data_IF_286708510780
#
_entry.id   IF_286708510780
#
_cell.length_a   1.000
_cell.length_b   1.000
_cell.length_c   1.000
_cell.angle_alpha   90.00
_cell.angle_beta   90.00
_cell.angle_gamma   90.00
#
_symmetry.space_group_name_H-M   'P 1'
#
loop_
_entity.id
_entity.type
_entity.pdbx_description
1 polymer ?
#
# COMPACT_ATOMS: atom_id res chain seq x y z
N UNK A 1 -26.52 -6.00 -50.51
CA UNK A 1 -27.51 -5.38 -50.28
C UNK A 1 -28.31 -5.85 -49.29
N UNK A 2 -28.43 -5.42 -47.98
CA UNK A 2 -28.17 -4.04 -47.18
C UNK A 2 -28.12 -4.59 -45.72
N UNK A 3 -27.19 -4.14 -45.09
CA UNK A 3 -26.70 -4.05 -43.89
C UNK A 3 -27.52 -3.22 -43.10
N UNK A 4 -27.90 -3.14 -41.68
CA UNK A 4 -28.60 -1.73 -41.01
C UNK A 4 -28.45 -2.68 -39.72
N UNK A 5 -27.62 -2.09 -38.82
CA UNK A 5 -26.72 -1.84 -37.78
C UNK A 5 -27.76 -2.22 -36.47
N UNK A 6 -27.08 -3.18 -35.65
CA UNK A 6 -27.42 -3.60 -34.60
C UNK A 6 -26.87 -2.66 -33.29
N UNK A 7 -27.30 -1.36 -32.99
CA UNK A 7 -26.57 -0.76 -31.75
C UNK A 7 -25.90 -1.14 -30.60
N UNK A 8 -24.78 -1.56 -30.60
CA UNK A 8 -24.32 -1.84 -29.58
C UNK A 8 -24.15 -0.57 -28.44
N UNK A 9 -25.36 -1.28 -27.26
CA UNK A 9 -24.92 -0.16 -25.89
C UNK A 9 -23.98 -0.90 -25.51
N UNK A 10 -22.72 0.27 -25.45
CA UNK A 10 -21.54 -0.30 -25.13
C UNK A 10 -21.90 0.76 -23.47
N UNK A 11 -22.29 0.10 -22.53
CA UNK A 11 -22.29 0.62 -21.27
C UNK A 11 -21.04 0.64 -20.80
N UNK A 12 -20.17 1.37 -21.13
CA UNK A 12 -19.11 1.68 -20.18
C UNK A 12 -19.64 2.24 -18.71
N UNK A 13 -19.80 1.26 -18.21
CA UNK A 13 -19.74 1.11 -16.46
C UNK A 13 -18.50 1.58 -16.41
N UNK A 14 -18.85 2.95 -15.50
CA UNK A 14 -17.59 3.07 -14.99
C UNK A 14 -16.42 2.20 -14.06
N UNK A 15 -15.80 1.67 -14.42
CA UNK A 15 -14.58 1.04 -13.91
C UNK A 15 -13.94 1.78 -12.56
N UNK A 16 -14.79 1.89 -11.35
CA UNK A 16 -13.63 2.66 -10.24
C UNK A 16 -12.77 1.55 -9.86
N UNK A 17 -11.77 1.08 -10.35
CA UNK A 17 -10.86 0.75 -10.62
C UNK A 17 -10.46 1.06 -8.94
N UNK A 18 -10.62 0.05 -7.98
CA UNK A 18 -10.14 -0.11 -7.03
C UNK A 18 -8.46 0.36 -6.85
N UNK A 19 -8.09 1.54 -6.19
CA UNK A 19 -6.63 1.97 -6.47
C UNK A 19 -6.32 1.78 -4.55
N UNK A 20 -5.53 0.59 -4.58
CA UNK A 20 -5.22 -0.24 -3.21
C UNK A 20 -4.30 -1.28 -3.44
N UNK A 21 -3.45 -1.64 -2.74
CA UNK A 21 -2.96 -2.87 -2.52
C UNK A 21 -3.38 -3.59 -1.90
N UNK A 22 -4.23 -4.62 -2.40
CA UNK A 22 -5.00 -5.84 -1.77
C UNK A 22 -4.85 -6.47 -0.45
N UNK A 23 -5.55 -6.26 0.38
CA UNK A 23 -5.67 -6.68 1.90
C UNK A 23 -5.39 -5.68 2.69
N UNK A 24 -4.76 -4.68 2.45
CA UNK A 24 -4.60 -3.55 3.20
C UNK A 24 -5.66 -2.64 3.77
N UNK A 25 -6.92 -2.49 2.97
CA UNK A 25 -8.10 -1.53 2.55
C UNK A 25 -8.85 -2.52 3.48
N UNK A 26 -9.60 -2.03 3.95
CA UNK A 26 -10.93 -2.51 4.83
C UNK A 26 -12.35 -2.65 3.88
N UNK A 27 -13.07 -3.25 4.03
CA UNK A 27 -14.30 -3.64 3.03
C UNK A 27 -15.02 -1.84 2.89
N UNK A 28 -15.74 -1.16 4.01
CA UNK A 28 -15.72 0.23 3.65
C UNK A 28 -15.51 0.90 2.76
N UNK A 29 -14.27 0.97 2.34
CA UNK A 29 -13.01 1.98 1.47
C UNK A 29 -13.33 1.14 0.28
N UNK A 30 -13.39 -0.27 -0.03
CA UNK A 30 -13.85 -1.11 -1.12
C UNK A 30 -15.30 -0.39 -1.82
N UNK A 31 -16.41 -0.63 -0.95
CA UNK A 31 -17.84 0.30 -0.84
C UNK A 31 -17.63 1.57 -1.13
N UNK A 32 -16.50 2.47 -1.60
CA UNK A 32 -16.30 3.71 -1.43
C UNK A 32 -16.95 4.65 -0.34
N UNK A 33 -16.69 4.18 1.00
CA UNK A 33 -17.38 5.27 2.16
C UNK A 33 -16.29 4.95 3.06
N UNK A 34 -14.81 5.19 3.11
CA UNK A 34 -13.46 5.75 3.57
C UNK A 34 -14.32 6.47 5.27
N UNK A 35 -13.84 6.02 6.47
CA UNK A 35 -13.88 6.54 7.43
C UNK A 35 -12.34 6.81 8.12
N UNK A 36 -12.79 7.95 9.22
CA UNK A 36 -10.87 7.70 10.02
C UNK A 36 -10.82 6.30 10.43
N UNK A 37 -12.00 5.59 10.80
CA UNK A 37 -11.95 4.45 11.25
C UNK A 37 -11.33 3.32 10.22
N UNK A 38 -10.94 3.86 8.92
CA UNK A 38 -11.09 2.29 7.75
C UNK A 38 -9.07 2.93 7.32
N UNK A 39 -8.80 4.62 7.65
CA UNK A 39 -7.03 4.35 7.76
C UNK A 39 -6.40 3.56 9.36
N UNK A 40 -7.56 3.43 10.20
CA UNK A 40 -6.65 3.00 11.70
C UNK A 40 -6.93 1.79 10.95
N UNK A 41 -7.72 0.70 10.65
CA UNK A 41 -7.93 -0.28 9.93
C UNK A 41 -6.34 -0.98 9.02
N UNK A 42 -5.97 -0.06 8.16
CA UNK A 42 -4.92 0.25 7.05
C UNK A 42 -3.48 0.21 7.73
N UNK A 43 -3.58 0.77 8.89
CA UNK A 43 -2.43 1.31 9.92
C UNK A 43 -2.17 -0.42 10.44
N UNK A 44 -3.48 -1.05 11.18
CA UNK A 44 -3.38 -1.83 11.75
C UNK A 44 -2.85 -3.30 11.28
N UNK A 45 -3.22 -3.23 10.15
CA UNK A 45 -2.55 -4.22 9.11
C UNK A 45 -1.08 -4.02 8.62
N UNK A 46 -0.99 -3.15 8.53
CA UNK A 46 0.79 -2.52 8.07
C UNK A 46 1.78 -2.70 9.78
N UNK A 47 1.08 -2.78 10.46
CA UNK A 47 1.61 -3.53 11.97
C UNK A 47 1.59 -4.87 11.65
N UNK A 48 1.08 -5.72 11.08
CA UNK A 48 1.04 -6.66 11.01
C UNK A 48 1.92 -6.97 10.19
N UNK A 49 1.62 -6.66 9.25
CA UNK A 49 2.97 -6.87 8.13
C UNK A 49 4.28 -6.51 8.07
N UNK A 50 4.95 -5.78 8.86
CA UNK A 50 5.64 -5.00 9.99
C UNK A 50 6.16 -6.09 10.58
N UNK A 51 5.51 -6.82 11.78
CA UNK A 51 5.97 -7.94 13.04
C UNK A 51 5.66 -9.23 12.10
N UNK A 52 5.09 -9.42 11.19
CA UNK A 52 5.20 -10.98 10.60
C UNK A 52 5.65 -10.71 9.19
N UNK A 53 6.39 -9.84 8.42
CA UNK A 53 7.14 -9.98 7.32
C UNK A 53 5.68 -10.51 6.06
N UNK A 54 4.79 -10.75 6.35
CA UNK A 54 3.80 -11.60 5.48
C UNK A 54 2.45 -10.69 4.94
N UNK A 55 2.25 -10.64 3.78
CA UNK A 55 1.62 -10.22 3.59
C UNK A 55 -0.13 -10.41 3.70
N UNK A 56 -1.38 -9.31 3.94
CA UNK A 56 -2.50 -9.75 4.98
C UNK A 56 -3.31 -10.93 3.66
N UNK A 57 -3.08 -11.23 2.58
CA UNK A 57 -3.62 -12.29 1.56
C UNK A 57 -2.94 -13.44 2.70
N UNK A 58 -1.82 -13.10 3.07
CA UNK A 58 -1.65 -15.07 3.34
C UNK A 58 -1.82 -15.29 4.85
N UNK A 59 -2.46 -14.36 5.50
CA UNK A 59 -3.28 -14.74 7.07
C UNK A 59 -4.35 -15.68 6.10
N UNK A 60 -4.48 -16.60 7.36
CA UNK A 60 -6.28 -16.90 7.40
C UNK A 60 -7.49 -15.76 8.17
N UNK A 61 -8.31 -15.78 7.40
CA UNK A 61 -9.76 -15.11 7.92
C UNK A 61 -10.61 -15.68 8.70
N UNK A 62 -11.78 -15.61 9.25
CA UNK A 62 -12.77 -15.68 10.08
C UNK A 62 -14.04 -16.14 9.23
N UNK A 63 -13.84 -17.29 8.58
CA UNK A 63 -15.29 -16.93 7.31
C UNK A 63 -16.36 -16.74 8.11
N UNK A 64 -17.32 -16.30 9.37
CA UNK A 64 -18.09 -15.70 9.70
C UNK A 64 -18.05 -14.38 9.92
N UNK A 65 -16.99 -13.88 10.58
CA UNK A 65 -16.64 -12.33 10.91
C UNK A 65 -15.97 -11.71 10.06
N UNK A 66 -14.99 -12.32 9.16
CA UNK A 66 -14.46 -11.65 8.03
C UNK A 66 -12.73 -11.25 8.77
N UNK A 67 -12.71 -11.39 9.84
CA UNK A 67 -11.69 -10.69 10.50
C UNK A 67 -10.10 -11.76 10.74
N UNK A 68 -9.11 -10.99 10.12
CA UNK A 68 -8.09 -11.62 10.39
C UNK A 68 -7.41 -12.64 11.42
N UNK A 69 -7.27 -13.86 11.48
CA UNK A 69 -6.59 -14.81 12.43
C UNK A 69 -4.91 -14.53 12.33
N UNK A 70 -4.78 -13.26 13.09
CA UNK A 70 -3.65 -13.03 12.97
C UNK A 70 -2.48 -13.49 14.66
N UNK A 71 -3.37 -13.59 15.64
CA UNK A 71 -3.05 -13.86 17.17
C UNK A 71 -1.83 -14.70 17.19
N UNK A 72 -2.09 -15.87 16.38
CA UNK A 72 -1.43 -17.13 16.09
C UNK A 72 0.05 -16.88 15.79
N UNK A 73 0.61 -15.89 15.28
CA UNK A 73 1.68 -15.72 13.89
C UNK A 73 2.58 -14.85 14.57
N UNK A 74 2.13 -13.53 15.45
CA UNK A 74 2.67 -12.86 16.34
C UNK A 74 2.74 -13.35 17.84
N UNK A 75 4.02 -13.32 18.71
CA UNK A 75 4.27 -12.97 19.86
C UNK A 75 4.12 -11.20 20.07
N UNK A 76 3.56 -10.50 20.66
CA UNK A 76 3.13 -9.88 21.55
C UNK A 76 3.12 -9.59 23.00
N UNK A 77 3.08 -8.39 23.70
CA UNK A 77 2.36 -7.93 24.85
C UNK A 77 0.73 -8.16 25.21
N UNK A 78 -0.20 -8.91 25.27
CA UNK A 78 -1.35 -9.15 25.66
C UNK A 78 -2.32 -7.69 25.81
N UNK A 79 -1.20 -6.55 26.13
CA UNK A 79 -1.85 -5.33 26.01
C UNK A 79 -1.92 -5.11 24.71
N UNK A 80 -1.02 -4.77 23.97
CA UNK A 80 -0.96 -4.36 22.64
C UNK A 80 -1.90 -5.17 21.43
N UNK A 81 -1.72 -6.51 21.87
CA UNK A 81 -2.35 -7.61 21.04
C UNK A 81 -4.12 -6.51 20.98
N UNK A 82 -4.53 -6.63 22.29
CA UNK A 82 -6.12 -5.86 22.25
C UNK A 82 -6.12 -4.92 21.53
N UNK A 83 -5.32 -4.10 21.58
CA UNK A 83 -4.97 -2.76 20.68
C UNK A 83 -5.06 -3.03 19.18
N UNK A 84 -4.34 -3.77 19.10
CA UNK A 84 -4.37 -4.05 17.08
C UNK A 84 -5.51 -5.14 17.19
N UNK A 85 -5.93 -6.08 17.79
CA UNK A 85 -7.57 -6.82 17.72
C UNK A 85 -8.14 -6.05 17.11
N UNK A 86 -8.55 -4.53 18.21
CA UNK A 86 -9.30 -3.58 17.97
C UNK A 86 -9.12 -2.53 16.92
N UNK A 87 -8.17 -2.65 16.23
CA UNK A 87 -7.79 -1.98 15.09
C UNK A 87 -8.33 -2.63 13.59
N UNK A 88 -8.28 -4.24 13.89
CA UNK A 88 -8.51 -4.82 12.89
C UNK A 88 -9.70 -5.77 12.55
N UNK A 89 -11.03 -4.82 13.82
CA UNK A 89 -12.45 -5.41 13.31
C UNK A 89 -12.80 -4.88 12.00
N UNK A 90 -13.51 -6.13 11.72
CA UNK A 90 -13.88 -5.48 9.95
C UNK A 90 -15.41 -4.76 10.57
N UNK A 91 -16.04 -5.02 11.73
CA UNK A 91 -17.19 -3.67 11.89
C UNK A 91 -16.32 -2.73 12.14
N UNK A 92 -16.78 -1.59 11.40
CA UNK A 92 -16.57 -0.08 11.53
C UNK A 92 -16.76 0.35 12.74
N UNK A 93 -17.97 -0.05 13.55
CA UNK A 93 -18.43 0.28 14.70
C UNK A 93 -17.71 -0.30 16.12
N UNK A 94 -17.20 -1.26 16.14
CA UNK A 94 -16.00 -2.20 17.02
C UNK A 94 -14.93 -1.51 17.09
N UNK A 95 -14.30 -1.08 15.46
CA UNK A 95 -12.99 -0.39 15.73
C UNK A 95 -12.86 0.59 16.27
N UNK A 96 -11.27 1.50 16.76
CA UNK A 96 -11.13 2.81 17.06
C UNK A 96 -11.84 3.62 16.06
N UNK A 97 -12.41 4.67 16.53
CA UNK A 97 -13.47 5.95 15.98
C UNK A 97 -12.04 6.91 15.77
N UNK A 98 -11.03 6.82 16.10
CA UNK A 98 -10.33 8.18 16.26
C UNK A 98 -8.97 7.70 16.92
N UNK A 99 -8.01 8.13 16.13
CA UNK A 99 -6.89 7.84 16.58
C UNK A 99 -6.33 8.20 17.96
N UNK A 100 -7.13 9.88 18.73
CA UNK A 100 -6.34 9.60 20.21
C UNK A 100 -6.73 8.54 20.87
N UNK A 101 -8.32 7.42 20.53
CA UNK A 101 -8.62 6.81 20.99
C UNK A 101 -7.66 5.73 20.99
N UNK A 102 -7.18 4.95 20.12
CA UNK A 102 -5.92 4.01 19.66
C UNK A 102 -4.61 5.19 20.45
N UNK A 103 -4.11 6.14 20.61
CA UNK A 103 -3.00 6.55 21.49
C UNK A 103 -3.25 6.44 22.98
N UNK A 104 -4.28 6.82 23.50
CA UNK A 104 -5.02 6.67 24.70
C UNK A 104 -4.98 5.00 24.98
N UNK A 105 -5.24 4.51 24.41
CA UNK A 105 -5.44 3.02 24.31
C UNK A 105 -3.66 2.09 23.98
N UNK A 106 -2.88 2.85 23.63
CA UNK A 106 -1.50 2.59 23.84
C UNK A 106 -0.50 3.49 25.31
N UNK A 107 -1.18 4.22 25.99
CA UNK A 107 -0.60 4.59 26.87
C UNK A 107 -0.97 4.08 28.31
N UNK A 108 -1.64 3.55 27.64
CA UNK A 108 -2.62 2.59 29.12
C UNK A 108 -1.69 1.45 29.62
N UNK A 109 -0.64 0.71 29.07
CA UNK A 109 -0.29 0.09 28.93
C UNK A 109 0.69 -0.09 30.57
N UNK A 110 0.79 -0.91 31.67
CA UNK A 110 0.55 -0.38 32.89
C UNK A 110 2.33 -1.18 33.35
N UNK A 111 2.70 -1.11 32.05
CA UNK A 111 4.41 -1.81 31.88
C UNK A 111 4.96 -1.30 30.59
N UNK A 112 5.24 -0.22 30.49
CA UNK A 112 6.48 0.45 29.86
C UNK A 112 7.28 0.12 31.05
N UNK A 113 8.20 -1.09 31.13
CA UNK A 113 9.62 -0.98 31.22
C UNK A 113 10.12 -0.09 30.03
N UNK A 114 10.69 1.24 30.70
CA UNK A 114 11.12 2.86 29.99
C UNK A 114 11.78 1.78 28.94
N UNK A 115 10.73 2.00 27.77
CA UNK A 115 11.78 2.18 26.09
C UNK A 115 12.75 3.39 26.46
N UNK A 116 11.85 4.25 27.16
CA UNK A 116 12.78 5.66 27.20
C UNK A 116 14.07 5.29 27.47
N UNK A 117 14.48 4.42 28.01
CA UNK A 117 16.38 3.88 28.63
C UNK A 117 16.46 3.58 27.37
N UNK A 118 15.86 2.64 26.47
CA UNK A 118 16.63 2.16 25.30
C UNK A 118 16.36 3.46 24.38
N UNK A 119 15.75 4.22 24.09
CA UNK A 119 15.81 5.58 23.16
C UNK A 119 16.64 6.65 23.36
N UNK A 120 16.87 6.80 25.23
CA UNK A 120 17.70 7.60 25.11
C UNK A 120 18.95 7.92 24.56
N UNK A 121 18.82 8.38 23.26
CA UNK A 121 20.42 8.67 22.34
C UNK A 121 20.48 9.98 23.47
N UNK A 122 21.44 10.05 24.43
CA UNK A 122 22.05 11.47 24.97
C UNK A 122 22.74 11.20 23.64
N UNK A 123 22.66 12.40 22.60
CA UNK A 123 23.59 12.57 21.81
C UNK A 123 25.00 12.68 22.28
N UNK A 124 25.68 11.85 22.10
CA UNK A 124 27.15 11.94 21.98
C UNK A 124 28.18 13.23 21.26
N UNK A 125 26.97 14.54 21.06
CA UNK A 125 28.30 15.78 20.46
C UNK A 125 29.42 15.38 21.36
N UNK A 126 30.94 14.28 20.61
CA UNK A 126 32.16 14.73 20.81
C UNK A 126 32.85 13.67 20.43
N UNK A 127 33.67 13.91 19.41
CA UNK A 127 34.43 14.91 18.53
C UNK A 127 35.43 13.89 17.50
N UNK A 128 35.67 13.68 16.62
CA UNK A 128 36.36 13.65 15.83
C UNK A 128 36.04 13.31 14.92
N UNK A 129 36.77 13.83 13.47
CA UNK A 129 35.90 13.46 11.74
C UNK A 129 37.17 12.39 11.69
N UNK A 130 36.79 11.82 10.53
CA UNK A 130 37.79 11.53 9.40
C UNK A 130 36.93 9.94 8.75
N UNK A 131 36.41 10.70 7.20
CA UNK A 131 36.62 9.69 6.32
C UNK A 131 34.85 9.40 5.59
N UNK A 132 34.27 10.08 4.64
CA UNK A 132 33.62 9.84 3.42
C UNK A 132 33.39 8.57 3.27
N UNK A 133 31.71 8.42 2.82
CA UNK A 133 31.39 7.91 1.45
C UNK A 133 30.40 6.36 2.23
N UNK A 134 29.67 6.70 2.75
CA UNK A 134 28.21 5.54 1.93
C UNK A 134 26.83 5.88 2.47
N UNK A 135 26.05 7.19 2.16
CA UNK A 135 24.68 7.61 2.28
C UNK A 135 23.90 6.60 1.82
N UNK A 136 22.53 6.27 2.17
CA UNK A 136 21.67 6.01 1.03
C UNK A 136 21.15 4.42 -0.03
N UNK A 137 21.70 3.31 0.82
CA UNK A 137 21.36 1.89 0.56
C UNK A 137 20.51 1.59 0.99
N UNK A 138 18.83 1.82 0.36
CA UNK A 138 17.57 1.35 0.36
C UNK A 138 16.83 0.92 1.69
N UNK A 139 16.26 1.81 1.33
CA UNK A 139 14.48 1.58 1.93
C UNK A 139 13.83 1.02 0.94
N UNK A 140 12.99 -0.44 1.27
CA UNK A 140 12.03 -1.33 0.15
C UNK A 140 11.28 0.01 -0.38
N UNK A 141 10.80 0.96 -0.14
CA UNK A 141 9.85 1.66 -0.83
C UNK A 141 10.79 2.73 -2.13
N UNK A 142 11.71 2.18 -1.66
CA UNK A 142 13.04 2.70 -3.14
C UNK A 142 12.98 2.07 -3.75
N UNK A 143 13.03 0.50 -3.96
CA UNK A 143 13.72 -0.49 -4.42
C UNK A 143 12.58 -0.19 -5.46
N UNK A 144 11.17 -0.95 -4.98
CA UNK A 144 9.94 -0.30 -5.78
C UNK A 144 9.95 0.81 -6.70
N UNK A 145 10.17 1.64 -6.23
CA UNK A 145 10.02 3.26 -6.87
C UNK A 145 11.06 3.03 -8.06
N UNK A 146 12.10 2.05 -8.32
CA UNK A 146 13.18 1.94 -8.61
C UNK A 146 12.47 1.15 -10.02
N UNK A 147 12.34 -0.32 -9.51
CA UNK A 147 11.58 -1.08 -10.41
C UNK A 147 10.50 -0.80 -11.42
N UNK A 148 9.52 0.39 -10.86
CA UNK A 148 8.27 1.00 -11.40
C UNK A 148 9.09 1.87 -12.27
N UNK A 149 10.49 2.58 -12.08
CA UNK A 149 10.82 3.50 -12.80
C UNK A 149 11.61 2.90 -14.35
N UNK A 150 12.24 1.75 -14.11
CA UNK A 150 13.10 0.42 -14.91
C UNK A 150 11.81 0.03 -15.73
N UNK A 151 11.00 -0.63 -15.49
CA UNK A 151 9.41 -0.41 -16.24
C UNK A 151 9.28 -0.08 -17.33
N UNK A 152 8.62 1.37 -16.75
CA UNK A 152 8.16 2.41 -17.56
C UNK A 152 9.50 2.74 -18.60
N UNK A 153 10.65 2.65 -18.54
CA UNK A 153 11.37 3.31 -19.30
C UNK A 153 11.41 1.60 -20.62
N UNK A 154 11.68 1.01 -20.21
CA UNK A 154 11.38 -0.23 -21.09
C UNK A 154 10.51 -0.47 -21.42
N UNK A 155 9.46 -0.06 -21.51
CA UNK A 155 7.80 0.40 -22.18
C UNK A 155 8.04 1.30 -23.29
N UNK A 156 8.68 2.42 -23.08
CA UNK A 156 8.41 3.61 -23.35
C UNK A 156 9.89 3.30 -24.90
N UNK A 157 10.60 2.62 -24.67
CA UNK A 157 11.49 2.32 -25.49
C UNK A 157 10.83 1.62 -26.51
N UNK A 158 9.86 0.43 -26.14
CA UNK A 158 9.64 -0.72 -26.71
C UNK A 158 8.57 0.23 -27.69
N UNK A 159 7.86 0.99 -27.10
CA UNK A 159 7.03 1.79 -28.03
C UNK A 159 7.70 2.95 -28.97
N UNK A 160 8.66 3.39 -28.53
CA UNK A 160 9.79 4.18 -29.69
C UNK A 160 10.24 3.33 -30.97
N UNK A 161 10.63 1.83 -30.61
CA UNK A 161 11.24 0.95 -31.25
C UNK A 161 9.92 0.71 -32.04
N UNK A 162 8.79 0.28 -31.90
CA UNK A 162 7.45 0.13 -32.75
C UNK A 162 7.36 1.45 -33.62
N UNK A 163 6.95 2.67 -33.49
CA UNK A 163 6.77 3.68 -34.04
C UNK A 163 8.11 3.76 -34.94
N UNK A 164 9.28 3.47 -34.79
CA UNK A 164 10.47 3.56 -35.67
C UNK A 164 9.97 2.26 -36.89
N UNK A 165 9.76 1.64 -36.55
CA UNK A 165 9.57 0.01 -37.65
C UNK A 165 8.66 0.21 -38.20
N UNK A 166 7.28 1.67 -38.16
CA UNK A 166 6.19 1.68 -39.29
C UNK A 166 7.15 2.34 -40.66
N UNK A 167 7.41 1.64 -41.86
CA UNK A 167 7.78 2.59 -42.97
C UNK A 167 7.03 4.20 -43.37
N UNK A 168 7.86 5.01 -43.15
CA UNK A 168 7.52 6.31 -43.51
C UNK A 168 7.08 6.21 -45.30
N UNK A 169 5.95 5.82 -45.37
CA UNK A 169 5.82 6.59 -46.45
C UNK A 169 5.24 7.73 -46.80
N UNK A 170 7.03 7.83 -47.60
CA UNK A 170 7.38 9.30 -48.36
C UNK A 170 6.36 9.51 -49.71
N UNK A 171 6.23 10.18 -49.33
CA UNK A 171 5.27 11.21 -50.91
C UNK A 171 6.23 10.76 -52.08
N UNK A 172 5.45 10.57 -52.62
CA UNK A 172 5.43 11.02 -54.02
C UNK A 172 4.36 11.55 -55.00
N UNK A 173 4.11 12.89 -55.11
CA UNK A 173 2.90 14.01 -55.87
C UNK A 173 3.86 14.09 -57.02
N UNK A 174 3.31 13.63 -58.18
CA UNK A 174 3.93 14.02 -59.40
C UNK A 174 2.72 14.68 -60.58
N UNK A 175 3.70 15.48 -61.12
CA UNK A 175 3.23 16.48 -61.73
C UNK A 175 1.89 16.26 -62.57
N UNK A 176 1.28 17.62 -62.81
CA UNK A 176 0.80 18.19 -63.92
C UNK A 176 -0.63 18.07 -64.08
N UNK A 177 -1.47 18.82 -65.28
CA UNK A 177 -1.70 19.67 -65.61
C UNK A 177 -1.03 21.36 -65.74
#
# INVERSE_FOLDING_TARGET
KEEIAGLEHTQRGATTQFVGTLGFSPPEQLAMRPTYSSDIYAVGVTCLYLLTGKPPMDFAYDPYSGEICWQEEVDVSEYFARVLDRMLKASVGERYQSVEQVLRALELEPYIDNLSDCMNTKRRLSDSMDDEDQSSAYSPFNRTAEQIRQWRCRLRQHQSQKENLLPRSGYSADYCP
#
